data_IF_650744324506
#
_entry.id   IF_650744324506
#
_cell.length_a   1.000
_cell.length_b   1.000
_cell.length_c   1.000
_cell.angle_alpha   90.00
_cell.angle_beta   90.00
_cell.angle_gamma   90.00
#
_symmetry.space_group_name_H-M   'P 1'
#
loop_
_entity.id
_entity.type
_entity.pdbx_description
1 polymer ?
#
# COMPACT_ATOMS: atom_id res chain seq x y z
N UNK A 1 7.08 21.06 32.00
CA UNK A 1 7.94 21.54 30.86
C UNK A 1 7.35 20.40 29.75
N UNK A 2 6.94 21.07 28.70
CA UNK A 2 6.26 20.33 27.41
C UNK A 2 7.28 20.06 26.24
N UNK A 3 7.57 18.43 26.33
CA UNK A 3 8.18 18.46 25.19
C UNK A 3 8.13 19.24 23.29
N UNK A 4 8.95 18.65 22.57
CA UNK A 4 9.10 18.96 21.38
C UNK A 4 7.80 18.51 20.96
N UNK A 5 6.57 19.42 20.21
CA UNK A 5 5.84 18.97 19.00
C UNK A 5 6.02 17.93 18.54
N UNK A 6 4.61 17.15 18.27
CA UNK A 6 4.84 15.76 17.66
C UNK A 6 5.22 16.00 15.97
N UNK A 7 5.93 15.29 15.04
CA UNK A 7 6.13 15.66 13.78
C UNK A 7 4.83 16.36 12.91
N UNK A 8 4.72 17.53 12.81
CA UNK A 8 3.72 18.30 11.36
C UNK A 8 2.47 18.73 12.38
N UNK A 9 2.84 18.45 14.04
CA UNK A 9 1.58 18.79 14.54
C UNK A 9 1.13 20.51 14.36
N UNK A 10 1.92 20.85 13.84
CA UNK A 10 1.72 22.57 13.40
C UNK A 10 1.14 23.06 12.28
N UNK A 11 0.80 21.73 11.67
CA UNK A 11 0.38 22.08 10.04
C UNK A 11 -1.23 22.01 10.62
N UNK A 12 -1.90 21.63 11.54
CA UNK A 12 -3.38 21.08 12.43
C UNK A 12 -3.73 22.83 12.74
N UNK A 13 -3.24 23.33 12.71
CA UNK A 13 -3.19 25.00 13.16
C UNK A 13 -4.40 25.39 11.98
N UNK A 14 -3.83 25.09 10.30
CA UNK A 14 -4.90 25.63 9.61
C UNK A 14 -6.56 24.76 9.35
N UNK A 15 -6.15 23.88 10.32
CA UNK A 15 -7.57 23.04 10.22
C UNK A 15 -8.25 23.76 11.57
N UNK A 16 -9.02 25.05 11.37
CA UNK A 16 -9.94 25.78 12.64
C UNK A 16 -11.26 25.63 11.80
N UNK A 17 -11.99 24.43 11.30
CA UNK A 17 -13.38 24.03 11.29
C UNK A 17 -13.40 22.60 11.88
N UNK A 18 -14.89 22.43 11.75
CA UNK A 18 -14.99 21.09 12.18
C UNK A 18 -15.78 21.40 14.09
N UNK A 19 -16.72 20.59 14.06
CA UNK A 19 -17.99 20.85 15.45
C UNK A 19 -17.69 19.66 16.32
N UNK A 20 -16.55 19.01 17.43
CA UNK A 20 -16.24 17.36 17.97
C UNK A 20 -16.63 17.88 18.99
N UNK A 21 -17.20 16.78 19.15
CA UNK A 21 -17.94 16.63 20.82
C UNK A 21 -18.48 17.76 21.55
N UNK A 22 -19.07 17.75 22.65
CA UNK A 22 -19.90 18.80 23.78
C UNK A 22 -19.54 20.13 23.73
N UNK A 23 -18.24 20.62 23.67
CA UNK A 23 -17.83 21.88 23.56
C UNK A 23 -17.42 22.60 22.37
N UNK A 24 -18.01 21.81 21.02
CA UNK A 24 -17.76 22.13 19.96
C UNK A 24 -16.55 23.14 19.18
N UNK A 25 -15.38 22.26 19.57
CA UNK A 25 -13.97 21.82 19.57
C UNK A 25 -13.81 21.88 17.88
N UNK A 26 -12.69 22.98 17.76
CA UNK A 26 -12.56 22.63 16.22
C UNK A 26 -11.15 21.35 16.53
N UNK A 27 -10.26 20.80 15.14
CA UNK A 27 -9.68 19.72 14.88
C UNK A 27 -7.86 21.05 15.58
N UNK A 28 -7.90 21.99 15.43
CA UNK A 28 -6.66 23.02 15.47
C UNK A 28 -7.15 22.84 16.89
N UNK A 29 -8.25 22.91 17.93
CA UNK A 29 -7.94 22.78 19.57
C UNK A 29 -7.77 21.93 20.01
N UNK A 30 -8.11 20.65 19.56
CA UNK A 30 -8.23 19.26 19.89
C UNK A 30 -6.86 19.04 20.25
N UNK A 31 -6.30 19.42 18.65
CA UNK A 31 -4.57 19.33 18.59
C UNK A 31 -4.03 19.71 19.64
N UNK A 32 -3.93 21.14 19.63
CA UNK A 32 -3.33 21.70 20.56
C UNK A 32 -3.48 21.16 22.27
N UNK A 33 -5.20 21.17 22.14
CA UNK A 33 -5.66 19.96 24.11
C UNK A 33 -4.55 19.11 23.86
N UNK A 34 -4.69 18.40 23.13
CA UNK A 34 -3.40 16.97 23.42
C UNK A 34 -2.20 17.58 23.65
N UNK A 35 -1.59 18.39 22.91
CA UNK A 35 -0.13 18.92 23.14
C UNK A 35 -0.15 19.31 24.78
N UNK A 36 -1.10 19.97 25.17
CA UNK A 36 -0.98 20.61 26.23
C UNK A 36 -0.81 19.76 26.93
N UNK A 37 -1.90 18.45 27.02
CA UNK A 37 -1.79 17.67 27.94
C UNK A 37 -1.06 15.94 28.23
N UNK A 38 0.27 16.68 27.57
CA UNK A 38 1.30 15.94 27.17
C UNK A 38 1.66 14.93 26.22
N UNK A 39 0.36 15.11 24.87
CA UNK A 39 0.96 14.30 23.77
C UNK A 39 2.55 15.09 22.73
N UNK A 40 3.78 14.71 22.98
CA UNK A 40 4.85 15.78 22.70
C UNK A 40 5.20 14.74 21.79
N UNK A 41 6.44 14.83 21.21
CA UNK A 41 7.41 14.30 20.12
C UNK A 41 7.99 12.86 21.03
N UNK A 42 7.87 12.86 22.59
CA UNK A 42 8.28 11.42 23.12
C UNK A 42 7.02 10.93 23.15
N UNK A 43 5.87 11.22 23.68
CA UNK A 43 4.86 10.34 23.51
C UNK A 43 4.28 9.52 21.88
N UNK A 44 4.87 10.64 20.81
CA UNK A 44 4.64 10.16 19.08
C UNK A 44 5.99 9.08 19.36
N UNK A 45 6.86 9.12 19.82
CA UNK A 45 7.86 8.23 19.50
C UNK A 45 7.24 7.01 20.14
N UNK A 46 7.15 7.35 21.60
CA UNK A 46 6.28 5.65 22.01
C UNK A 46 5.32 4.71 21.38
N UNK A 47 4.55 5.96 20.74
CA UNK A 47 2.90 5.37 20.03
C UNK A 47 3.42 4.64 18.62
N UNK A 48 4.61 4.50 17.97
CA UNK A 48 5.57 4.30 17.31
C UNK A 48 5.74 2.82 17.30
N UNK A 49 6.09 2.62 18.82
CA UNK A 49 6.78 1.11 19.10
C UNK A 49 5.39 -0.09 18.32
N UNK A 50 4.60 -0.04 18.54
CA UNK A 50 3.63 -0.77 18.23
C UNK A 50 3.73 -0.64 16.71
N UNK A 51 3.99 0.45 16.28
CA UNK A 51 3.52 0.64 14.45
C UNK A 51 5.12 -0.45 13.88
N UNK A 52 6.01 -0.06 14.83
CA UNK A 52 7.41 -1.01 14.11
C UNK A 52 7.27 -2.14 14.58
N UNK A 53 6.29 -2.54 15.55
CA UNK A 53 6.04 -4.30 15.54
C UNK A 53 4.82 -4.83 14.67
N UNK A 54 3.93 -4.73 14.18
CA UNK A 54 3.43 -4.61 13.03
C UNK A 54 4.08 -4.37 11.95
N UNK A 55 4.95 -3.60 11.79
CA UNK A 55 5.72 -4.02 10.40
C UNK A 55 6.87 -5.15 10.50
N UNK A 56 7.90 -4.91 11.71
CA UNK A 56 8.57 -6.32 11.76
C UNK A 56 8.00 -7.79 11.88
N UNK A 57 6.62 -7.71 12.16
CA UNK A 57 5.81 -9.53 12.15
C UNK A 57 5.36 -9.21 10.60
N UNK A 58 4.92 -8.23 10.59
CA UNK A 58 4.32 -8.60 7.98
C UNK A 58 5.69 -9.10 8.02
N UNK A 59 6.97 -8.38 7.77
CA UNK A 59 7.99 -8.32 7.03
C UNK A 59 8.37 -9.80 7.22
N UNK A 60 8.85 -10.33 8.38
CA UNK A 60 9.04 -11.90 9.20
C UNK A 60 8.07 -12.43 8.12
N UNK A 61 7.32 -12.48 8.58
CA UNK A 61 5.98 -13.21 8.21
C UNK A 61 6.16 -13.67 6.39
N UNK A 62 6.16 -12.47 5.80
CA UNK A 62 6.15 -12.49 4.18
C UNK A 62 8.02 -13.36 4.19
N UNK A 63 8.98 -13.14 4.29
CA UNK A 63 10.14 -13.74 4.00
C UNK A 63 9.72 -15.37 4.64
N UNK A 64 9.66 -15.40 5.71
CA UNK A 64 8.96 -17.04 5.88
C UNK A 64 8.35 -17.60 4.41
N UNK A 65 7.38 -16.73 4.23
CA UNK A 65 6.42 -17.34 2.88
C UNK A 65 6.81 -17.28 1.58
N UNK A 66 8.20 -16.21 1.55
CA UNK A 66 8.64 -16.15 0.40
C UNK A 66 9.99 -17.63 0.50
N UNK A 67 10.44 -18.32 1.32
CA UNK A 67 11.21 -19.29 1.66
C UNK A 67 10.48 -20.56 1.44
N UNK A 68 9.56 -20.55 1.41
CA UNK A 68 8.49 -21.78 1.78
C UNK A 68 7.86 -22.23 0.07
N UNK A 69 7.65 -20.46 -0.27
CA UNK A 69 7.70 -21.00 -1.82
C UNK A 69 8.79 -21.25 -3.11
N UNK A 70 10.14 -21.62 -2.73
CA UNK A 70 11.40 -22.36 -2.94
C UNK A 70 12.07 -20.99 -3.19
N UNK A 71 11.62 -19.52 -2.80
CA UNK A 71 12.96 -18.00 -3.01
C UNK A 71 14.15 -18.14 -2.31
N UNK A 72 15.05 -18.44 -2.69
CA UNK A 72 16.32 -18.00 -2.36
C UNK A 72 15.68 -17.20 -0.77
N UNK A 73 17.42 -17.22 0.13
CA UNK A 73 17.16 -16.20 1.32
C UNK A 73 17.04 -14.83 0.82
N UNK A 74 18.39 -14.57 -0.02
CA UNK A 74 18.92 -13.26 -0.56
C UNK A 74 17.24 -12.63 -0.95
N UNK A 75 16.76 -13.44 -1.97
CA UNK A 75 15.37 -13.06 -2.77
C UNK A 75 14.16 -12.74 -1.71
N UNK A 76 13.91 -13.13 -0.47
CA UNK A 76 13.26 -13.09 0.72
C UNK A 76 13.30 -12.20 1.22
N UNK A 77 14.27 -11.24 1.00
CA UNK A 77 14.43 -10.12 2.10
C UNK A 77 13.36 -8.96 1.92
N UNK A 78 12.87 -9.00 3.07
CA UNK A 78 11.51 -8.20 2.41
C UNK A 78 11.85 -6.35 3.34
N UNK A 79 12.73 -5.88 2.48
CA UNK A 79 13.12 -4.30 2.76
C UNK A 79 12.26 -3.82 1.61
N UNK A 80 12.38 -4.08 0.45
CA UNK A 80 11.80 -2.72 -0.41
C UNK A 80 10.22 -3.02 -0.92
N UNK A 81 9.61 -2.29 -1.27
CA UNK A 81 8.14 -2.03 -1.14
C UNK A 81 7.32 -2.24 -3.12
N UNK A 82 8.91 -2.48 -3.53
CA UNK A 82 9.08 -2.61 -4.79
C UNK A 82 8.12 -4.13 -5.50
N UNK A 83 7.21 -3.89 -5.95
CA UNK A 83 6.15 -4.89 -6.66
C UNK A 83 6.95 -6.21 -7.50
N UNK A 84 7.58 -5.55 -8.22
CA UNK A 84 8.43 -6.46 -8.80
C UNK A 84 8.74 -7.26 -8.15
N UNK A 85 9.88 -6.80 -7.23
CA UNK A 85 10.81 -7.84 -6.05
C UNK A 85 9.84 -8.47 -5.18
N UNK A 86 8.95 -8.00 -4.80
CA UNK A 86 8.09 -8.42 -3.53
C UNK A 86 6.60 -7.86 -3.65
N UNK A 87 5.74 -8.85 -4.25
CA UNK A 87 4.27 -8.42 -5.25
C UNK A 87 3.41 -8.54 -4.24
N UNK A 88 3.39 -9.06 -3.14
CA UNK A 88 2.52 -9.26 -2.03
C UNK A 88 2.79 -8.32 -0.37
N UNK A 89 4.01 -8.02 -0.35
CA UNK A 89 4.15 -7.54 0.74
C UNK A 89 3.88 -5.98 1.03
N UNK A 90 3.72 -5.46 0.47
CA UNK A 90 2.65 -3.92 0.22
C UNK A 90 1.25 -4.24 0.71
N UNK A 91 0.57 -5.28 0.11
CA UNK A 91 -0.53 -5.64 0.09
C UNK A 91 -0.48 -6.22 1.74
N UNK A 92 0.22 -6.70 2.05
CA UNK A 92 0.06 -7.33 3.67
C UNK A 92 0.29 -6.01 4.42
N UNK A 93 1.55 -5.13 4.51
CA UNK A 93 1.32 -4.28 5.11
C UNK A 93 0.06 -3.48 5.27
N UNK A 94 -0.27 -3.31 3.91
CA UNK A 94 -1.52 -2.49 4.07
C UNK A 94 -2.62 -3.12 4.78
N UNK A 95 -2.71 -4.04 4.68
CA UNK A 95 -3.72 -5.31 5.67
C UNK A 95 -3.55 -4.54 7.10
N UNK A 96 -2.31 -5.04 7.10
CA UNK A 96 -1.73 -4.75 8.64
C UNK A 96 -2.26 -3.81 9.47
N UNK A 97 -1.90 -2.54 8.78
CA UNK A 97 -2.09 -1.05 9.01
C UNK A 97 -3.35 -1.04 9.45
N UNK A 98 -4.14 -1.11 8.41
CA UNK A 98 -5.58 -0.93 8.06
C UNK A 98 -6.46 -1.99 9.47
N UNK A 99 -6.12 -2.92 9.64
CA UNK A 99 -6.37 -3.58 10.74
C UNK A 99 -6.23 -3.29 12.08
N UNK A 100 -4.50 -2.72 12.65
CA UNK A 100 -4.72 -1.97 13.38
C UNK A 100 -4.87 -0.57 13.85
N UNK A 101 -5.08 0.01 12.59
CA UNK A 101 -5.90 1.31 12.43
C UNK A 101 -7.36 1.42 12.68
N UNK A 102 -7.80 0.20 12.33
CA UNK A 102 -9.61 -0.04 12.48
C UNK A 102 -9.77 -0.27 14.44
N UNK A 103 -8.76 -1.15 14.85
CA UNK A 103 -8.59 -1.38 16.20
C UNK A 103 -8.19 -0.06 16.74
N UNK A 104 -7.25 1.14 17.00
CA UNK A 104 -7.42 2.25 17.04
C UNK A 104 -8.55 3.17 17.45
N UNK A 105 -8.85 3.41 15.79
CA UNK A 105 -9.89 3.93 15.86
C UNK A 105 -11.52 3.51 17.02
N UNK A 106 -11.69 2.22 16.95
CA UNK A 106 -12.39 1.63 18.54
C UNK A 106 -12.28 1.90 19.56
N UNK A 107 -10.70 2.02 19.82
CA UNK A 107 -10.43 2.57 20.87
C UNK A 107 -10.72 4.17 21.16
N UNK A 108 -10.50 4.76 20.23
CA UNK A 108 -10.80 5.86 20.66
C UNK A 108 -12.37 6.58 20.41
N UNK A 109 -13.05 5.63 20.05
CA UNK A 109 -14.56 5.72 19.54
C UNK A 109 -14.93 5.61 21.06
N UNK A 110 -14.22 4.02 22.09
CA UNK A 110 -15.03 3.46 23.09
C UNK A 110 -14.85 4.47 24.28
N UNK A 111 -13.16 5.08 24.54
CA UNK A 111 -12.87 5.84 25.70
C UNK A 111 -12.85 7.58 25.23
N UNK A 112 -13.76 7.88 24.18
CA UNK A 112 -14.24 9.08 23.92
C UNK A 112 -12.52 10.26 24.22
N UNK A 113 -11.21 9.21 24.43
CA UNK A 113 -10.30 10.01 24.60
C UNK A 113 -9.64 10.48 23.91
N UNK A 114 -9.40 11.73 23.29
CA UNK A 114 -8.48 12.32 22.32
C UNK A 114 -7.33 11.69 22.02
N UNK A 115 -6.32 11.74 23.58
CA UNK A 115 -5.28 11.23 23.94
C UNK A 115 -5.13 9.65 23.35
N UNK A 116 -5.83 9.46 23.22
CA UNK A 116 -5.87 7.33 22.63
C UNK A 116 -5.13 7.47 21.39
N UNK A 117 -5.59 8.32 20.61
CA UNK A 117 -4.94 8.01 19.04
C UNK A 117 -4.36 7.40 19.20
N UNK A 118 -3.35 7.05 17.80
CA UNK A 118 -2.27 5.84 17.99
C UNK A 118 -1.68 6.96 16.73
N UNK A 119 -1.08 8.76 16.17
CA UNK A 119 -1.00 9.39 15.67
C UNK A 119 0.31 8.97 14.44
N UNK A 120 1.20 8.04 15.05
CA UNK A 120 1.96 7.64 13.70
C UNK A 120 1.67 5.97 13.54
N UNK A 121 0.39 5.46 14.00
CA UNK A 121 -0.33 4.21 13.09
C UNK A 121 -0.99 5.03 12.66
N UNK A 122 -1.69 6.17 12.03
CA UNK A 122 -2.69 6.72 11.14
C UNK A 122 -2.06 6.95 10.01
N UNK A 123 -0.59 7.83 10.39
CA UNK A 123 0.43 7.97 9.05
C UNK A 123 0.95 6.93 8.12
N UNK A 124 1.16 5.60 9.21
CA UNK A 124 1.70 4.26 8.00
C UNK A 124 0.08 3.94 7.72
N UNK A 125 -0.84 4.05 8.04
CA UNK A 125 -1.96 3.48 7.13
C UNK A 125 -2.29 4.66 6.13
N UNK A 126 -1.95 5.80 6.21
CA UNK A 126 -2.25 6.87 4.58
C UNK A 126 -1.11 6.69 3.88
N UNK A 127 0.16 6.44 4.19
CA UNK A 127 1.37 5.76 3.17
C UNK A 127 1.15 4.73 2.83
N UNK A 128 0.39 3.68 3.58
CA UNK A 128 0.26 2.01 2.59
C UNK A 128 -1.37 2.24 2.04
N UNK A 129 -2.20 2.99 2.44
CA UNK A 129 -3.47 3.01 1.68
C UNK A 129 -3.40 4.08 0.50
N UNK A 130 -2.45 4.59 0.73
CA UNK A 130 -2.22 5.88 -1.17
C UNK A 130 -1.12 4.71 -1.65
N UNK A 131 -0.66 3.89 -1.14
CA UNK A 131 0.68 2.66 -1.98
C UNK A 131 -0.54 2.08 -2.84
N UNK A 132 -1.32 1.15 -1.83
CA UNK A 132 -2.63 0.34 -2.23
C UNK A 132 -3.36 1.00 -3.42
N UNK A 133 -3.65 1.90 -3.11
CA UNK A 133 -4.68 2.52 -4.48
C UNK A 133 -4.19 3.27 -4.96
N UNK A 134 -2.56 3.67 -5.28
CA UNK A 134 -1.97 3.53 -6.81
C UNK A 134 -1.52 2.06 -7.73
N UNK A 135 -1.63 1.53 -6.64
CA UNK A 135 -1.54 0.26 -7.24
C UNK A 135 -3.26 -0.49 -8.21
N UNK A 136 -3.62 -0.66 -7.16
CA UNK A 136 -4.99 -0.84 -7.38
C UNK A 136 -5.95 -0.28 -8.90
N UNK A 137 -5.58 1.15 -9.06
CA UNK A 137 -6.65 1.95 -9.88
C UNK A 137 -5.27 2.46 -10.95
N UNK A 138 -3.83 2.34 -10.87
CA UNK A 138 -3.37 2.50 -11.99
C UNK A 138 -2.11 1.90 -12.53
N UNK A 139 -1.68 1.02 -11.56
CA UNK A 139 0.03 0.65 -12.09
C UNK A 139 -0.56 -0.94 -12.26
N UNK A 140 -1.52 -1.80 -11.66
CA UNK A 140 -2.15 -3.04 -11.99
C UNK A 140 -2.86 -3.13 -12.96
N UNK A 141 -4.03 -2.89 -13.71
CA UNK A 141 -4.38 -2.46 -14.75
C UNK A 141 -3.65 -1.91 -15.83
N UNK A 142 -2.51 -1.17 -16.02
CA UNK A 142 -1.16 -0.88 -17.09
C UNK A 142 -0.69 -2.51 -16.97
N UNK A 143 0.04 -2.77 -16.37
CA UNK A 143 0.46 -4.30 -16.22
C UNK A 143 -0.44 -5.44 -16.65
N UNK A 144 -1.60 -5.18 -16.56
CA UNK A 144 -2.28 -6.28 -17.22
C UNK A 144 -2.46 -6.44 -18.64
N UNK A 145 -2.70 -4.81 -18.82
CA UNK A 145 -2.98 -4.37 -20.52
C UNK A 145 -1.20 -5.10 -21.18
N UNK A 146 -0.59 -4.75 -20.54
CA UNK A 146 0.58 -4.79 -20.91
C UNK A 146 0.96 -6.22 -21.79
N UNK A 147 0.71 -7.11 -20.36
CA UNK A 147 0.59 -8.49 -20.69
C UNK A 147 -0.34 -8.85 -21.51
N UNK A 148 -1.54 -8.73 -21.81
CA UNK A 148 -2.54 -9.40 -22.76
C UNK A 148 -2.13 -8.84 -23.94
N UNK A 149 -1.67 -7.57 -24.15
CA UNK A 149 -1.30 -7.10 -25.31
C UNK A 149 -0.29 -7.98 -26.14
N UNK A 150 0.83 -8.45 -25.28
CA UNK A 150 2.30 -9.22 -25.29
C UNK A 150 1.37 -10.47 -26.08
N UNK A 151 0.92 -11.04 -25.27
CA UNK A 151 0.25 -12.32 -25.48
C UNK A 151 -0.11 -12.40 -26.42
N UNK A 152 -1.74 -11.60 -26.82
CA UNK A 152 -2.01 -11.27 -28.40
C UNK A 152 -1.05 -11.17 -29.48
N UNK A 153 -0.15 -10.60 -29.51
CA UNK A 153 1.05 -10.14 -30.55
C UNK A 153 1.36 -11.33 -30.55
N UNK A 154 2.11 -12.22 -29.79
CA UNK A 154 2.76 -13.23 -29.81
C UNK A 154 2.05 -14.51 -30.43
N UNK A 155 0.91 -14.84 -29.79
CA UNK A 155 -0.23 -16.05 -30.74
C UNK A 155 -0.64 -15.27 -31.82
N UNK A 156 -0.74 -13.66 -32.64
CA UNK A 156 -1.03 -13.05 -33.68
C UNK A 156 0.33 -13.19 -34.75
N UNK A 157 1.54 -13.40 -34.05
CA UNK A 157 2.93 -13.26 -35.58
C UNK A 157 2.91 -15.10 -35.43
N UNK A 158 2.03 -15.85 -34.21
CA UNK A 158 2.27 -17.43 -34.84
C UNK A 158 1.15 -17.81 -35.60
N UNK A 159 0.34 -16.97 -35.03
CA UNK A 159 -1.43 -17.49 -36.31
C UNK A 159 -0.82 -16.75 -37.70
N UNK A 160 -0.51 -16.23 -38.08
CA UNK A 160 0.26 -15.43 -39.46
C UNK A 160 1.39 -16.18 -39.83
N UNK A 161 2.04 -16.84 -39.24
CA UNK A 161 3.38 -17.82 -39.64
C UNK A 161 2.57 -18.77 -39.99
N UNK A 162 1.99 -19.93 -39.43
CA UNK A 162 1.23 -20.45 -39.40
C UNK A 162 0.59 -20.55 -40.84
N UNK A 163 -0.12 -19.48 -41.45
CA UNK A 163 -1.19 -19.53 -41.88
C UNK A 163 -0.11 -19.21 -43.29
N UNK A 164 0.83 -18.47 -43.59
CA UNK A 164 1.47 -17.98 -44.39
C UNK A 164 2.60 -19.84 -44.77
N UNK A 165 3.36 -20.64 -43.73
CA UNK A 165 3.54 -21.94 -44.31
C UNK A 165 2.56 -22.95 -44.48
N UNK A 166 0.90 -22.89 -44.55
CA UNK A 166 -0.30 -23.54 -45.21
C UNK A 166 -0.05 -23.10 -46.35
N UNK A 167 -0.07 -22.02 -46.49
CA UNK A 167 -0.39 -21.29 -47.91
C UNK A 167 0.75 -21.47 -48.92
N UNK A 168 1.88 -21.03 -48.86
CA UNK A 168 3.00 -22.13 -49.18
C UNK A 168 2.98 -23.44 -49.57
N UNK A 169 2.18 -24.35 -48.71
CA UNK A 169 2.42 -25.69 -48.92
C UNK A 169 1.40 -26.13 -49.69
N UNK A 170 0.04 -25.50 -49.72
CA UNK A 170 -1.16 -24.93 -50.84
C UNK A 170 -0.44 -24.98 -52.55
N UNK A 171 0.40 -23.65 -52.15
CA UNK A 171 0.58 -22.96 -53.50
C UNK A 171 2.19 -23.89 -54.42
N UNK A 172 2.53 -24.71 -53.38
CA UNK A 172 3.24 -25.66 -54.09
C UNK A 172 2.77 -26.68 -55.65
N UNK A 173 1.69 -27.31 -54.67
CA UNK A 173 0.92 -27.97 -55.74
C UNK A 173 0.19 -27.36 -56.96
N UNK A 174 0.00 -26.07 -56.65
CA UNK A 174 -1.05 -25.84 -57.90
C UNK A 174 -0.64 -24.26 -58.19
N UNK A 175 -1.08 -24.14 -59.82
CA UNK A 175 -0.56 -23.04 -60.62
C UNK A 175 -1.52 -22.02 -59.56
N UNK A 176 -1.17 -20.74 -58.92
CA UNK A 176 -2.15 -20.21 -58.44
C UNK A 176 -2.10 -18.76 -59.71
N UNK A 177 -3.31 -18.55 -60.42
CA UNK A 177 -3.59 -17.21 -60.90
C UNK A 177 -4.23 -16.53 -60.12
N UNK A 178 -3.53 -15.55 -59.77
CA UNK A 178 -5.06 -14.26 -59.32
C UNK A 178 -4.65 -13.05 -60.34
N UNK A 179 -6.19 -12.92 -60.54
CA UNK A 179 -6.68 -11.79 -61.36
C UNK A 179 -6.55 -10.65 -61.08
#
# INVERSE_FOLDING_TARGET
>A
SMGLPAPLMGLFNLLQFGNIGEKDQTIAQIVQGMYYEGYDFIHFCTLSIPVMIVEAVIRISYAIKRIKEGHSVKESIPISLNREKNPKLSTMLFIGHAAATAANAGKIYFTQNPMAINYPQWIAFGKYSYTQLKWILIDKPSQRASYTDGVLNENLEETLSMTDLTFDKLSTDYIVVIE
#
